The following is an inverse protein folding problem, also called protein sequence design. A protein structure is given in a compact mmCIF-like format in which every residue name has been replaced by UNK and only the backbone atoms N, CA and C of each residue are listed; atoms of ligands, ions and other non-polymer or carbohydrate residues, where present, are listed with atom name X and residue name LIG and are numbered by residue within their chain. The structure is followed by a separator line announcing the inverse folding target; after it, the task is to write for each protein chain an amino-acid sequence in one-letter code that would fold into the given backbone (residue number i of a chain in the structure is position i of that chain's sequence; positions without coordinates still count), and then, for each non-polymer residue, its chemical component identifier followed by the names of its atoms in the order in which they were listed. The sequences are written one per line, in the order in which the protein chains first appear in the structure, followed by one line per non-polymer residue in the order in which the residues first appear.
data_IF_843580736380
#
_entry.id   IF_843580736380
#
_cell.length_a   1.000
_cell.length_b   1.000
_cell.length_c   1.000
_cell.angle_alpha   90.00
_cell.angle_beta   90.00
_cell.angle_gamma   90.00
#
_symmetry.space_group_name_H-M   'P 1'
#
loop_
_entity.id
_entity.type
_entity.pdbx_description
1 polymer ?
#
# COMPACT_ATOMS: atom_id res chain seq x y z
N UNK A 1 18.62 0.80 1.79
CA UNK A 1 17.25 1.26 2.74
C UNK A 1 17.56 2.99 3.09
N UNK A 2 19.01 3.30 3.83
CA UNK A 2 19.17 4.71 4.30
C UNK A 2 19.29 5.86 3.18
N UNK A 3 20.05 4.91 1.66
CA UNK A 3 19.95 5.98 0.53
C UNK A 3 18.76 6.35 -0.20
N UNK A 4 17.66 5.60 0.31
CA UNK A 4 16.49 5.64 -0.67
C UNK A 4 15.67 6.98 0.45
N UNK A 5 16.14 6.49 1.80
CA UNK A 5 15.31 7.62 2.57
C UNK A 5 15.85 8.84 2.46
N UNK A 6 17.09 8.60 2.26
CA UNK A 6 17.83 10.68 2.33
C UNK A 6 17.29 11.33 0.93
N UNK A 7 17.19 10.43 -0.46
CA UNK A 7 16.52 10.80 -1.50
C UNK A 7 14.96 11.02 -1.46
N UNK A 8 14.23 10.48 -0.43
CA UNK A 8 12.62 10.38 -0.64
C UNK A 8 12.55 11.85 0.60
N UNK A 9 13.23 12.32 1.42
CA UNK A 9 13.59 13.20 2.69
C UNK A 9 13.76 14.49 1.46
N UNK A 10 14.76 14.86 1.11
CA UNK A 10 15.48 15.69 -0.11
C UNK A 10 14.06 15.97 -0.99
N UNK A 11 13.33 15.20 -1.77
CA UNK A 11 12.51 15.83 -1.98
C UNK A 11 11.17 15.73 -1.65
N UNK A 12 10.82 15.44 -0.73
CA UNK A 12 9.42 16.16 0.60
C UNK A 12 10.48 17.05 0.60
N UNK A 13 11.39 17.87 1.16
CA UNK A 13 11.71 19.07 1.72
C UNK A 13 11.68 20.31 -0.06
N UNK A 14 12.28 19.41 -0.72
CA UNK A 14 12.06 19.97 -2.81
C UNK A 14 11.26 18.88 -3.44
N UNK A 15 10.12 19.98 -4.17
CA UNK A 15 9.15 19.10 -4.81
C UNK A 15 9.86 19.37 -6.55
N UNK A 16 11.00 20.39 -6.76
CA UNK A 16 11.57 20.39 -8.03
C UNK A 16 12.06 18.94 -8.00
N UNK A 17 12.84 18.36 -7.29
CA UNK A 17 13.83 16.94 -7.18
C UNK A 17 12.18 15.92 -8.13
N UNK A 18 11.23 16.46 -8.05
CA UNK A 18 10.36 15.30 -8.30
C UNK A 18 10.49 14.89 -10.06
N UNK A 19 11.09 15.97 -11.05
CA UNK A 19 11.61 16.40 -12.41
C UNK A 19 12.81 15.19 -13.00
N UNK A 20 13.52 15.03 -11.43
CA UNK A 20 14.50 13.81 -11.74
C UNK A 20 14.25 12.45 -11.74
N UNK A 21 14.95 11.84 -12.69
CA UNK A 21 14.88 10.21 -12.59
C UNK A 21 15.45 9.53 -11.58
N UNK A 22 16.37 9.89 -10.50
CA UNK A 22 16.95 9.28 -9.09
C UNK A 22 16.15 9.24 -8.15
N UNK A 23 15.20 10.47 -8.53
CA UNK A 23 13.88 10.39 -7.75
C UNK A 23 12.53 9.40 -7.84
N UNK A 24 12.36 9.80 -9.20
CA UNK A 24 10.97 9.06 -9.37
C UNK A 24 11.68 7.23 -9.48
N UNK A 25 12.62 6.83 -9.92
CA UNK A 25 13.33 5.65 -9.60
C UNK A 25 13.13 5.27 -7.78
N UNK A 26 13.95 5.80 -6.92
CA UNK A 26 13.78 6.20 -5.62
C UNK A 26 12.31 6.03 -5.49
N UNK A 27 11.44 6.67 -5.49
CA UNK A 27 9.92 6.74 -5.05
C UNK A 27 9.20 4.98 -5.67
N UNK A 28 9.84 4.71 -6.99
CA UNK A 28 9.65 3.29 -7.81
C UNK A 28 9.82 2.58 -6.41
N UNK A 29 10.99 2.28 -6.33
CA UNK A 29 11.16 1.23 -5.80
C UNK A 29 10.63 1.30 -4.56
N UNK A 30 10.70 2.03 -3.82
CA UNK A 30 10.13 2.06 -2.15
C UNK A 30 8.50 1.54 -2.38
N UNK A 31 7.73 1.73 -3.61
CA UNK A 31 6.39 1.22 -4.14
C UNK A 31 6.23 -0.48 -4.22
N UNK A 32 7.41 -0.65 -4.66
CA UNK A 32 7.80 -2.11 -5.13
C UNK A 32 8.52 -2.67 -3.77
N UNK A 33 9.39 -2.02 -2.89
CA UNK A 33 9.36 -2.24 -1.66
C UNK A 33 8.06 -2.99 -0.70
N UNK A 34 7.49 -2.01 -0.45
CA UNK A 34 5.55 -1.82 -0.45
C UNK A 34 4.61 -3.20 -0.99
N UNK A 35 4.82 -3.36 -2.12
CA UNK A 35 4.04 -4.05 -2.52
C UNK A 35 4.43 -5.77 -2.27
N UNK A 36 5.40 -5.68 -2.17
CA UNK A 36 6.74 -7.24 -1.58
C UNK A 36 6.43 -7.63 0.02
N UNK A 37 5.71 -6.20 0.33
CA UNK A 37 5.91 -6.49 2.24
C UNK A 37 7.66 -5.93 2.90
N UNK A 38 8.99 -5.93 1.91
CA UNK A 38 9.67 -5.64 2.36
C UNK A 38 9.79 -4.50 3.25
N UNK A 39 9.12 -3.48 2.84
CA UNK A 39 9.02 -2.12 3.70
C UNK A 39 7.83 -1.82 4.02
N UNK A 40 7.04 -1.93 4.85
CA UNK A 40 5.78 -1.30 5.72
C UNK A 40 5.66 0.19 6.27
N UNK A 41 4.46 0.92 6.11
CA UNK A 41 4.50 2.14 6.59
C UNK A 41 4.35 2.01 8.24
N UNK A 42 3.83 1.65 9.42
CA UNK A 42 4.35 1.19 10.49
C UNK A 42 5.13 0.02 11.16
N UNK A 43 5.52 -0.42 11.65
CA UNK A 43 6.33 -2.01 12.32
C UNK A 43 6.21 -1.85 13.83
N UNK A 44 6.10 -2.98 14.68
CA UNK A 44 6.05 -3.33 16.18
C UNK A 44 7.30 -2.73 16.45
N UNK A 45 7.42 -1.76 17.35
CA UNK A 45 8.88 -1.48 18.22
C UNK A 45 9.60 -2.76 18.64
N UNK A 46 8.89 -3.78 19.34
CA UNK A 46 9.22 -5.25 20.01
C UNK A 46 9.38 -4.71 21.84
N UNK A 47 9.05 -3.94 21.52
CA UNK A 47 7.84 -3.37 23.32
C UNK A 47 6.82 -3.48 23.69
N UNK A 48 5.77 -3.59 22.30
CA UNK A 48 4.18 -3.80 22.53
C UNK A 48 4.16 -2.42 22.03
N UNK A 49 4.35 -1.53 21.28
CA UNK A 49 4.21 -0.46 20.59
C UNK A 49 4.34 -0.59 19.39
N UNK A 50 4.49 0.99 18.71
CA UNK A 50 4.21 0.56 17.14
C UNK A 50 5.43 2.40 16.58
N UNK A 51 6.64 1.88 15.71
CA UNK A 51 6.88 2.70 14.79
C UNK A 51 6.78 2.71 13.41
N UNK A 52 6.06 3.89 13.19
CA UNK A 52 6.10 4.93 11.84
C UNK A 52 7.25 5.15 10.98
N UNK A 53 7.23 4.55 9.77
CA UNK A 53 7.80 4.78 8.82
C UNK A 53 7.31 5.78 8.29
N UNK A 54 7.79 7.03 8.85
CA UNK A 54 7.27 8.54 7.90
C UNK A 54 8.22 8.38 6.40
N UNK A 55 9.15 8.24 6.98
CA UNK A 55 9.51 8.99 5.20
C UNK A 55 9.15 7.48 3.71
N UNK A 56 9.04 6.73 4.33
CA UNK A 56 8.03 5.55 3.54
C UNK A 56 6.74 6.34 3.16
N UNK A 57 5.91 6.78 4.46
CA UNK A 57 4.57 7.57 3.84
C UNK A 57 4.74 8.54 3.15
N UNK A 58 5.97 9.68 3.05
CA UNK A 58 6.70 10.57 2.52
C UNK A 58 6.49 10.03 0.71
N UNK A 59 7.09 8.63 0.50
CA UNK A 59 7.28 8.51 -0.65
C UNK A 59 6.02 7.75 -1.61
N UNK A 60 4.83 7.62 -0.33
CA UNK A 60 3.48 6.97 -1.18
C UNK A 60 3.36 8.73 -1.78
N UNK A 61 3.30 9.60 -1.03
CA UNK A 61 1.96 11.08 -0.93
C UNK A 61 3.45 11.40 -2.20
N UNK A 62 4.00 11.45 -2.29
CA UNK A 62 5.46 12.17 -3.22
C UNK A 62 5.05 11.08 -4.97
N UNK A 63 4.54 10.28 -4.22
CA UNK A 63 3.74 9.28 -6.22
C UNK A 63 3.00 9.91 -6.49
N UNK A 64 1.90 10.46 -6.33
CA UNK A 64 0.82 10.78 -6.50
C UNK A 64 1.08 12.24 -7.27
N UNK A 65 1.68 13.26 -7.35
CA UNK A 65 2.01 13.98 -8.48
C UNK A 65 2.55 13.72 -9.58
N UNK A 66 3.29 12.68 -9.30
CA UNK A 66 4.44 12.61 -10.78
C UNK A 66 3.04 11.00 -11.48
N UNK A 67 2.41 10.66 -10.51
CA UNK A 67 1.40 9.68 -11.26
C UNK A 67 0.60 10.51 -12.56
N UNK A 68 0.81 9.67 -13.55
CA UNK A 68 -0.64 10.27 -14.36
C UNK A 68 -2.34 9.70 -14.13
N UNK A 69 -3.28 10.09 -14.84
CA UNK A 69 -4.43 9.85 -14.62
C UNK A 69 -4.27 9.28 -16.12
N UNK A 70 -5.41 7.74 -16.28
CA UNK A 70 -5.66 6.91 -16.93
C UNK A 70 -6.78 6.67 -16.93
N UNK A 71 -7.31 6.28 -18.08
CA UNK A 71 -8.79 5.62 -18.34
C UNK A 71 -8.47 4.05 -18.56
N UNK A 72 -9.47 3.33 -17.76
CA UNK A 72 -9.01 2.03 -17.07
C UNK A 72 -10.67 1.28 -18.13
N UNK A 73 -10.93 0.77 -18.95
CA UNK A 73 -12.21 -0.02 -18.69
C UNK A 73 -12.57 -1.68 -19.37
N UNK A 74 -13.19 -2.04 -18.55
CA UNK A 74 -13.81 -3.40 -17.95
C UNK A 74 -14.97 -3.68 -18.40
N UNK A 75 -15.36 -3.76 -19.55
CA UNK A 75 -16.63 -4.37 -20.30
C UNK A 75 -17.39 -3.07 -19.95
N UNK A 76 -18.72 -2.85 -19.75
CA UNK A 76 -19.47 -1.57 -20.10
C UNK A 76 -18.68 -0.77 -18.59
N UNK A 77 -17.64 -0.57 -17.64
CA UNK A 77 -17.91 0.10 -17.02
C UNK A 77 -16.31 0.85 -17.57
N UNK A 78 -16.36 2.11 -17.48
CA UNK A 78 -15.20 3.15 -17.28
C UNK A 78 -14.71 3.74 -15.55
N UNK A 79 -13.49 3.67 -15.69
CA UNK A 79 -12.78 4.27 -14.56
C UNK A 79 -11.71 5.28 -14.65
N UNK A 80 -11.16 6.41 -14.31
CA UNK A 80 -10.22 7.67 -14.01
C UNK A 80 -9.48 7.55 -13.14
N UNK A 81 -8.41 6.94 -12.98
CA UNK A 81 -7.79 6.87 -11.78
C UNK A 81 -5.91 6.73 -12.40
N UNK A 82 -5.27 6.95 -11.07
CA UNK A 82 -3.53 7.28 -11.83
C UNK A 82 -2.82 5.96 -10.72
N UNK A 83 -3.54 5.34 -9.68
CA UNK A 83 -2.62 4.39 -9.03
C UNK A 83 -3.32 2.86 -9.96
N UNK A 84 -2.06 2.40 -10.47
CA UNK A 84 -2.24 1.16 -10.81
C UNK A 84 -3.01 0.00 -9.38
N UNK A 85 -3.41 -1.50 -9.97
CA UNK A 85 -3.58 -2.17 -9.34
C UNK A 85 -2.90 -3.78 -8.94
N UNK A 86 -2.94 -3.99 -7.90
CA UNK A 86 -1.63 -4.93 -7.36
C UNK A 86 -2.08 -6.14 -8.61
N UNK A 87 -1.12 -6.72 -8.61
CA UNK A 87 -0.73 -7.83 -9.89
C UNK A 87 0.23 -9.41 -9.05
N UNK A 88 0.29 -10.73 -9.03
CA UNK A 88 1.03 -11.58 -8.74
C UNK A 88 0.50 -12.22 -7.95
N UNK A 89 -0.67 -12.47 -8.01
CA UNK A 89 -1.73 -13.16 -6.57
C UNK A 89 -1.55 -14.49 -6.48
N UNK A 90 -1.56 -15.14 -7.46
CA UNK A 90 -1.11 -16.77 -8.04
C UNK A 90 0.61 -16.92 -7.49
N UNK A 91 1.32 -16.33 -7.79
CA UNK A 91 2.66 -16.18 -6.90
C UNK A 91 2.75 -16.23 -5.80
N UNK A 92 2.46 -14.94 -5.38
CA UNK A 92 2.34 -14.66 -3.66
C UNK A 92 1.36 -15.32 -3.29
N UNK A 93 0.92 -16.54 -3.53
CA UNK A 93 -0.19 -17.84 -2.43
C UNK A 93 -1.36 -17.39 -2.18
N UNK A 94 -1.65 -16.06 -2.58
CA UNK A 94 -2.84 -15.36 -2.03
C UNK A 94 -4.07 -15.44 -2.93
N UNK A 95 -4.98 -15.91 -2.27
CA UNK A 95 -6.37 -16.53 -2.75
C UNK A 95 -7.20 -15.17 -3.29
N UNK A 96 -7.69 -14.28 -4.37
CA UNK A 96 -8.59 -13.22 -4.64
C UNK A 96 -10.04 -13.97 -5.19
N UNK A 97 -10.77 -13.54 -4.46
CA UNK A 97 -11.94 -14.07 -5.30
C UNK A 97 -12.81 -12.70 -5.55
N UNK A 98 -13.20 -12.99 -7.19
CA UNK A 98 -13.68 -11.79 -7.81
C UNK A 98 -15.25 -11.04 -7.04
N UNK A 99 -14.98 -10.02 -7.05
CA UNK A 99 -14.48 -9.01 -7.44
C UNK A 99 -13.69 -8.16 -6.48
N UNK A 100 -12.96 -8.71 -5.70
CA UNK A 100 -11.57 -8.22 -4.75
C UNK A 100 -10.94 -7.01 -5.61
N UNK A 101 -10.22 -6.21 -4.79
CA UNK A 101 -9.43 -5.20 -5.47
C UNK A 101 -8.64 -4.54 -4.36
N UNK A 102 -7.25 -4.51 -4.75
CA UNK A 102 -6.05 -4.07 -4.22
C UNK A 102 -5.31 -2.94 -4.96
N UNK A 103 -4.70 -2.08 -4.29
CA UNK A 103 -4.01 -0.73 -5.10
C UNK A 103 -2.52 -1.51 -4.96
N UNK A 104 -2.12 -1.59 -6.36
CA UNK A 104 -0.29 -1.21 -6.45
C UNK A 104 0.66 -0.95 -4.60
N UNK A 105 1.21 -1.64 -4.22
CA UNK A 105 1.97 -1.00 -3.57
C UNK A 105 1.06 -1.68 -2.02
N UNK A 106 0.35 -2.68 -1.76
CA UNK A 106 -0.10 -2.89 -0.87
C UNK A 106 0.46 -4.46 -0.59
N UNK A 107 0.81 -4.77 -0.27
CA UNK A 107 1.05 -5.87 0.54
C UNK A 107 0.20 -7.14 1.30
N UNK A 108 0.07 -8.23 0.79
CA UNK A 108 -0.90 -9.16 0.96
C UNK A 108 0.12 -10.71 0.53
N UNK A 109 0.18 -11.04 2.43
CA UNK A 109 1.02 -12.21 2.22
C UNK A 109 0.80 -13.72 2.46
N UNK A 110 1.27 -14.59 1.79
CA UNK A 110 0.80 -16.06 1.60
C UNK A 110 -0.45 -16.50 2.29
N UNK A 111 -1.11 -17.14 1.67
CA UNK A 111 -2.34 -17.51 2.48
C UNK A 111 -3.52 -17.38 3.10
N UNK A 112 -3.49 -15.59 2.83
CA UNK A 112 -4.38 -14.34 2.42
C UNK A 112 -5.50 -14.95 1.86
N UNK A 113 -6.44 -14.44 2.29
CA UNK A 113 -7.91 -14.84 1.37
C UNK A 113 -8.62 -13.67 1.28
N UNK A 114 -8.78 -12.62 -0.16
CA UNK A 114 -9.52 -11.84 -0.66
C UNK A 114 -11.03 -12.14 -0.89
N UNK A 115 -12.32 -12.09 -0.11
CA UNK A 115 -13.27 -12.11 -0.76
C UNK A 115 -13.78 -10.78 -1.33
N UNK A 116 -15.07 -10.26 -1.95
CA UNK A 116 -15.01 -9.49 -2.58
C UNK A 116 -14.71 -8.17 -1.94
N UNK A 117 -13.52 -7.15 -2.13
CA UNK A 117 -13.24 -6.34 -0.41
C UNK A 117 -11.84 -5.25 -1.20
N UNK A 118 -11.87 -4.31 -0.42
CA UNK A 118 -10.95 -3.16 -0.98
C UNK A 118 -9.49 -2.88 0.15
N UNK A 119 -8.20 -3.51 -0.56
CA UNK A 119 -7.18 -2.79 -0.03
C UNK A 119 -6.08 -2.32 -0.56
N UNK A 120 -5.76 -0.98 0.07
CA UNK A 120 -5.41 0.52 0.00
C UNK A 120 -4.14 0.48 -0.34
N UNK A 121 -3.49 1.33 -1.23
CA UNK A 121 -1.82 1.70 -0.99
C UNK A 121 -1.47 2.01 0.46
N UNK A 122 0.13 0.93 0.44
CA UNK A 122 0.60 1.05 2.09
C UNK A 122 0.06 0.00 3.05
N UNK A 123 -0.95 -0.39 2.74
CA UNK A 123 -1.49 -1.47 3.52
C UNK A 123 -0.87 -2.64 3.66
N UNK A 124 -0.49 -3.38 4.85
CA UNK A 124 0.53 -4.82 5.02
C UNK A 124 -0.73 -5.53 5.37
N UNK A 125 -1.21 -6.46 4.82
CA UNK A 125 -1.87 -8.03 5.47
C UNK A 125 -0.86 -9.23 5.63
N UNK A 126 -0.24 -9.46 6.51
CA UNK A 126 0.01 -10.77 6.82
C UNK A 126 -0.46 -11.95 6.71
N UNK A 127 -0.11 -12.77 6.49
CA UNK A 127 -0.21 -14.15 6.56
C UNK A 127 -1.33 -14.86 7.30
N UNK A 128 -2.28 -15.79 6.86
CA UNK A 128 -3.24 -16.44 7.01
C UNK A 128 -4.56 -15.49 7.09
N UNK A 129 -4.21 -14.34 7.02
CA UNK A 129 -5.58 -13.46 7.04
C UNK A 129 -6.60 -13.61 6.24
N UNK A 130 -7.93 -13.36 7.36
CA UNK A 130 -9.41 -13.51 5.73
C UNK A 130 -9.67 -12.03 6.04
N UNK A 131 -9.74 -11.65 4.77
CA UNK A 131 -10.91 -10.37 4.72
C UNK A 131 -11.82 -10.73 3.72
N UNK A 132 -12.65 -10.55 4.53
CA UNK A 132 -14.42 -11.10 4.08
C UNK A 132 -15.04 -9.62 3.34
N UNK A 133 -16.29 -10.29 2.53
CA UNK A 133 -17.02 -9.84 1.68
C UNK A 133 -17.30 -8.43 1.98
N UNK A 134 -17.00 -7.01 1.32
CA UNK A 134 -17.33 -5.68 1.91
C UNK A 134 -16.41 -5.02 3.01
N UNK A 135 -15.43 -5.92 3.06
CA UNK A 135 -14.31 -5.30 4.09
C UNK A 135 -13.41 -4.65 3.55
N UNK A 136 -12.95 -3.23 4.13
CA UNK A 136 -11.98 -2.22 3.66
C UNK A 136 -10.63 -2.57 4.40
N UNK A 137 -9.28 -2.54 3.94
CA UNK A 137 -8.19 -2.50 4.51
C UNK A 137 -7.85 -0.47 3.86
N UNK A 138 -7.98 -0.08 4.90
CA UNK A 138 -7.18 1.70 4.57
C UNK A 138 -5.88 2.07 4.40
N UNK A 139 -5.50 3.35 3.69
CA UNK A 139 -4.12 3.27 3.33
C UNK A 139 -3.19 2.73 4.42
N UNK A 140 -1.84 2.59 4.32
CA UNK A 140 -0.89 2.02 5.29
C UNK A 140 -1.67 1.28 6.29
N UNK A 141 -3.07 0.79 6.70
CA UNK A 141 -3.42 0.01 7.70
C UNK A 141 -2.28 -1.59 7.29
N UNK A 142 -2.15 -1.91 9.18
CA UNK A 142 -1.27 -3.33 9.45
C UNK A 142 -2.38 -3.70 10.30
N UNK A 143 -2.45 -5.13 9.18
CA UNK A 143 -3.07 -6.52 9.48
C UNK A 143 -2.22 -7.45 9.90
N UNK A 144 -2.36 -7.92 11.09
CA UNK A 144 -1.16 -8.71 11.55
C UNK A 144 -2.15 -10.42 10.84
N UNK A 145 -0.86 -11.53 11.30
CA UNK A 145 -1.04 -13.09 11.30
C UNK A 145 -2.75 -13.50 11.91
N UNK A 146 -2.85 -14.04 10.82
CA UNK A 146 -4.56 -14.82 10.95
C UNK A 146 -5.69 -14.13 11.58
N UNK A 147 -5.89 -13.03 11.20
CA UNK A 147 -6.75 -11.94 11.54
C UNK A 147 -7.76 -12.23 10.80
N UNK A 148 -9.03 -12.00 11.00
CA UNK A 148 -10.41 -12.46 10.55
C UNK A 148 -11.12 -10.82 10.83
N UNK A 149 -11.31 -10.37 9.39
CA UNK A 149 -11.91 -8.96 9.45
C UNK A 149 -13.19 -9.69 8.99
N UNK A 150 -14.28 -9.95 9.55
CA UNK A 150 -15.30 -9.85 9.37
C UNK A 150 -16.28 -9.22 8.32
N UNK A 151 -17.44 -9.74 7.29
CA UNK A 151 -17.85 -9.05 6.14
C UNK A 151 -18.40 -7.29 7.03
N UNK A 152 -18.02 -6.58 5.69
CA UNK A 152 -18.16 -5.16 6.18
C UNK A 152 -17.64 -4.29 7.09
N UNK A 153 -16.30 -4.85 7.65
CA UNK A 153 -15.13 -4.48 8.74
C UNK A 153 -14.76 -3.18 7.72
N UNK A 154 -14.90 -2.47 8.22
CA UNK A 154 -13.70 -0.70 7.75
C UNK A 154 -12.76 -0.56 8.62
N UNK A 155 -11.20 -1.06 8.24
CA UNK A 155 -10.15 -0.40 8.64
C UNK A 155 -10.06 0.80 8.20
N UNK A 156 -9.88 1.79 9.06
CA UNK A 156 -9.96 2.99 8.58
C UNK A 156 -7.71 2.96 7.59
N UNK A 157 -7.60 4.28 7.11
CA UNK A 157 -6.95 4.62 6.44
C UNK A 157 -6.19 5.87 6.86
N UNK A 158 -4.44 5.81 7.10
CA UNK A 158 -4.18 6.48 7.76
C UNK A 158 -2.30 7.16 6.97
N UNK A 159 -3.10 8.15 6.31
CA UNK A 159 -1.62 7.75 4.81
C UNK A 159 -1.18 9.92 5.62
N UNK A 160 -2.52 11.07 6.05
CA UNK A 160 -1.53 11.98 6.45
C UNK A 160 -2.71 12.06 7.36
N UNK A 161 -2.23 12.54 8.87
CA UNK A 161 -0.83 13.03 8.71
C UNK A 161 0.56 12.56 8.77
N UNK A 162 1.92 12.41 8.68
CA UNK A 162 2.48 11.81 8.09
C UNK A 162 3.23 11.14 9.47
N UNK A 163 3.17 11.68 10.13
CA UNK A 163 3.28 11.33 12.02
C UNK A 163 2.61 10.45 12.47
N UNK A 164 1.23 10.51 12.02
CA UNK A 164 0.01 9.70 12.66
C UNK A 164 0.57 8.36 12.34
N UNK A 165 0.22 7.43 13.23
CA UNK A 165 0.12 5.96 13.48
C UNK A 165 -0.69 5.16 12.58
N UNK A 166 -0.84 4.31 11.81
CA UNK A 166 -1.88 3.73 11.03
C UNK A 166 -2.46 2.49 11.50
#
# INVERSE_FOLDING_TARGET
MEKLQQIIEAAWDNRELLGESNTTDAIAEVLSSLDKGELRCASPDGHGGWVVNDWVKKAVILNFPIAQMETIEVGPFEFHDKMPLKKGYAKAGVRVVPNAVARYGAYIAPDTILMPSYVNLGAYVDSGTMVDTWATVGSCAQIGKNVHLSGGVGIGGVLEPIQAAP
#
